data_IF_221017776676
#
_entry.id   IF_221017776676
#
_cell.length_a   1.000
_cell.length_b   1.000
_cell.length_c   1.000
_cell.angle_alpha   90.00
_cell.angle_beta   90.00
_cell.angle_gamma   90.00
#
_symmetry.space_group_name_H-M   'P 1'
#
loop_
_entity.id
_entity.type
_entity.pdbx_description
1 polymer ?
#
# COMPACT_ATOMS: atom_id res chain seq x y z
N UNK A 1 3.56 3.01 19.77
CA UNK A 1 4.29 1.70 19.36
C UNK A 1 4.10 2.16 17.89
N UNK A 2 5.38 1.61 16.98
CA UNK A 2 6.03 1.28 15.47
C UNK A 2 4.19 0.78 15.08
N UNK A 3 4.08 1.64 13.74
CA UNK A 3 2.88 0.95 13.22
C UNK A 3 2.85 1.10 11.58
N UNK A 4 2.58 0.84 10.48
CA UNK A 4 2.16 0.63 9.37
C UNK A 4 0.96 0.65 9.30
N UNK A 5 0.75 2.21 7.89
CA UNK A 5 -0.59 2.30 7.41
C UNK A 5 -0.40 1.82 6.25
N UNK A 6 -2.48 1.19 6.06
CA UNK A 6 -2.97 0.56 4.81
C UNK A 6 -4.39 1.03 4.11
N UNK A 7 -4.22 1.57 2.79
CA UNK A 7 -5.41 1.21 1.98
C UNK A 7 -5.81 0.40 1.24
N UNK A 8 -6.48 -0.69 2.04
CA UNK A 8 -6.54 -2.47 1.66
C UNK A 8 -8.02 -2.24 0.49
N UNK A 9 -7.35 -2.02 -0.21
CA UNK A 9 -8.59 -2.31 -1.73
C UNK A 9 -8.47 -3.57 -2.54
N UNK A 10 -9.88 -3.94 -2.99
CA UNK A 10 -10.01 -5.17 -3.84
C UNK A 10 -9.59 -6.34 -2.95
N UNK A 11 -10.15 -6.52 -1.24
CA UNK A 11 -9.88 -7.09 -0.38
C UNK A 11 -11.25 -7.78 -0.21
N UNK A 12 -12.04 -7.80 -0.63
CA UNK A 12 -13.40 -9.04 -0.96
C UNK A 12 -12.98 -9.93 -0.26
N UNK A 13 -12.41 -10.49 -0.04
CA UNK A 13 -12.07 -12.11 0.71
C UNK A 13 -11.55 -11.81 2.13
N UNK A 14 -10.94 -10.51 2.88
CA UNK A 14 -10.18 -10.58 3.48
C UNK A 14 -11.57 -10.32 4.68
N UNK A 15 -11.91 -10.66 6.02
CA UNK A 15 -13.15 -10.34 6.53
C UNK A 15 -12.23 -9.55 7.45
N UNK A 16 -12.97 -8.48 8.26
CA UNK A 16 -13.05 -7.65 8.95
C UNK A 16 -12.21 -8.29 10.25
N UNK A 17 -12.87 -9.56 10.65
CA UNK A 17 -12.57 -10.77 11.94
C UNK A 17 -11.20 -10.94 11.75
N UNK A 18 -10.41 -11.07 10.34
CA UNK A 18 -8.84 -11.44 10.31
C UNK A 18 -7.80 -10.97 10.37
N UNK A 19 -9.12 -9.56 10.62
CA UNK A 19 -7.57 -8.16 10.67
C UNK A 19 -7.59 -8.20 12.16
N UNK A 20 -8.80 -7.87 12.41
CA UNK A 20 -9.10 -8.06 14.33
C UNK A 20 -8.36 -9.37 15.13
N UNK A 21 -8.15 -9.97 14.41
CA UNK A 21 -7.51 -11.28 14.46
C UNK A 21 -6.18 -10.87 14.86
N UNK A 22 -6.04 -10.33 14.19
CA UNK A 22 -3.88 -9.55 13.97
C UNK A 22 -4.13 -8.83 14.59
N UNK A 23 -4.96 -7.99 15.09
CA UNK A 23 -4.86 -6.83 16.39
C UNK A 23 -4.71 -5.38 15.12
N UNK A 24 -5.11 -5.85 14.30
CA UNK A 24 -5.31 -4.51 13.17
C UNK A 24 -6.56 -3.46 13.17
N UNK A 25 -6.13 -2.42 13.37
CA UNK A 25 -7.29 -1.41 13.56
C UNK A 25 -7.52 -0.64 12.30
N UNK A 26 -9.17 -1.28 11.90
CA UNK A 26 -9.88 -0.35 10.67
C UNK A 26 -9.95 1.13 11.02
N UNK A 27 -9.79 1.92 10.77
CA UNK A 27 -9.65 3.36 10.84
C UNK A 27 -11.14 3.98 10.06
N UNK A 28 -11.44 3.19 8.79
CA UNK A 28 -12.37 3.59 8.22
C UNK A 28 -12.50 2.16 7.08
N UNK A 29 -13.95 2.27 6.83
CA UNK A 29 -14.41 1.39 5.82
C UNK A 29 -15.62 2.52 4.80
N UNK A 30 -15.34 1.94 3.53
CA UNK A 30 -16.20 2.98 2.82
C UNK A 30 -17.14 1.84 1.72
N UNK A 31 -17.98 2.16 1.61
CA UNK A 31 -19.18 1.46 0.51
C UNK A 31 -18.82 -0.21 -0.56
N UNK A 32 -17.24 0.42 -1.24
CA UNK A 32 -17.28 -0.59 -1.81
C UNK A 32 -16.32 -1.29 -1.02
N UNK A 33 -15.99 -1.16 0.52
CA UNK A 33 -15.59 -2.33 1.22
C UNK A 33 -14.19 -2.12 1.28
N UNK A 34 -13.55 -1.29 0.52
CA UNK A 34 -12.10 -0.77 1.10
C UNK A 34 -11.47 -0.11 2.55
N UNK A 35 -10.67 -0.58 2.89
CA UNK A 35 -10.36 -0.06 4.42
C UNK A 35 -9.38 0.59 4.53
N UNK A 36 -9.35 1.66 5.38
CA UNK A 36 -8.08 2.41 5.89
C UNK A 36 -7.94 1.33 7.43
N UNK A 37 -6.48 0.94 7.28
CA UNK A 37 -6.41 0.02 8.47
C UNK A 37 -4.75 0.37 9.34
N UNK A 38 -4.48 0.43 10.24
CA UNK A 38 -3.27 0.52 10.61
C UNK A 38 -3.07 -0.82 11.49
N UNK A 39 -1.74 -1.13 11.07
CA UNK A 39 -0.57 -2.47 11.67
C UNK A 39 -0.43 -2.49 12.48
N UNK A 40 -0.38 -3.16 13.58
CA UNK A 40 1.60 -3.47 14.65
C UNK A 40 2.28 -3.74 14.09
N UNK A 41 3.18 -2.94 13.97
CA UNK A 41 4.80 -3.71 13.56
C UNK A 41 5.23 -5.35 13.76
N UNK A 42 4.86 -5.87 14.69
CA UNK A 42 4.71 -6.80 14.96
C UNK A 42 3.97 -8.27 14.37
N UNK A 43 2.87 -7.47 13.74
CA UNK A 43 1.83 -8.03 12.87
C UNK A 43 1.74 -7.91 11.33
N UNK A 44 3.27 -7.03 11.06
CA UNK A 44 3.49 -6.76 9.85
C UNK A 44 3.42 -8.08 8.55
N UNK A 45 3.95 -9.27 8.86
CA UNK A 45 4.43 -10.19 8.11
C UNK A 45 3.55 -11.17 8.01
N UNK A 46 2.69 -11.58 9.48
CA UNK A 46 1.10 -12.11 8.85
C UNK A 46 0.23 -11.13 8.32
N UNK A 47 0.08 -9.86 7.56
CA UNK A 47 -0.84 -9.15 6.94
C UNK A 47 -0.46 -9.66 5.96
N UNK A 48 0.49 -8.98 5.76
CA UNK A 48 1.52 -9.55 4.16
C UNK A 48 1.14 -10.75 3.77
N UNK A 49 1.15 -11.76 4.56
CA UNK A 49 1.02 -13.40 4.20
C UNK A 49 -0.81 -13.39 3.59
N UNK A 50 -2.04 -12.27 4.74
CA UNK A 50 -2.64 -12.15 4.62
C UNK A 50 -3.55 -11.92 3.22
N UNK A 51 -2.33 -10.45 2.92
CA UNK A 51 -2.92 -9.79 1.49
C UNK A 51 -2.63 -10.88 0.23
N UNK A 52 -1.10 -11.54 0.17
CA UNK A 52 -0.98 -12.39 -0.64
C UNK A 52 -1.79 -13.55 -1.04
N UNK A 53 -2.34 -13.96 -0.16
CA UNK A 53 -3.53 -15.39 0.03
C UNK A 53 -4.71 -14.88 -0.57
N UNK A 54 -4.87 -13.54 -0.08
CA UNK A 54 -6.65 -13.38 -0.18
C UNK A 54 -6.61 -12.03 -0.96
N UNK A 55 -5.50 -10.95 -1.51
CA UNK A 55 -5.98 -9.72 -2.28
C UNK A 55 -6.68 -10.65 -3.58
N UNK A 56 -7.78 -9.43 -4.22
CA UNK A 56 -7.99 -9.96 -5.16
C UNK A 56 -7.19 -10.28 -6.58
N UNK A 57 -6.88 -11.14 -7.56
CA UNK A 57 -6.29 -10.67 -8.66
C UNK A 57 -6.34 -9.36 -9.73
N UNK A 58 -5.66 -8.66 -10.51
CA UNK A 58 -5.86 -7.31 -10.93
C UNK A 58 -5.64 -6.06 -9.93
N UNK A 59 -5.19 -6.74 -8.14
CA UNK A 59 -5.41 -5.53 -7.32
C UNK A 59 -3.81 -5.70 -6.63
N UNK A 60 -3.95 -4.14 -6.12
CA UNK A 60 -2.00 -4.31 -5.16
C UNK A 60 -2.55 -3.57 -3.53
N UNK A 61 -1.80 -3.93 -3.22
CA UNK A 61 -1.73 -3.00 -1.66
C UNK A 61 -0.22 -2.79 -1.28
N UNK A 62 -0.78 -1.78 -0.82
CA UNK A 62 0.92 -0.93 -0.38
C UNK A 62 0.42 -0.73 1.36
N UNK A 63 1.66 -0.74 2.11
CA UNK A 63 2.07 -0.88 3.27
C UNK A 63 3.24 0.16 3.55
N UNK A 64 2.76 1.48 4.48
CA UNK A 64 3.45 2.40 4.81
C UNK A 64 4.23 2.72 6.08
N UNK A 65 5.71 1.96 6.11
CA UNK A 65 6.01 2.26 7.61
C UNK A 65 6.89 3.39 7.65
N UNK A 66 7.50 3.94 8.83
CA UNK A 66 8.10 5.37 9.10
C UNK A 66 9.90 4.36 8.70
N UNK A 67 10.10 3.52 7.60
CA UNK A 67 11.27 3.75 7.29
C UNK A 67 11.50 3.05 5.99
N UNK A 68 10.40 2.13 5.69
CA UNK A 68 10.37 1.26 4.45
C UNK A 68 8.46 1.83 3.75
N UNK A 69 8.33 1.52 2.56
CA UNK A 69 7.28 1.47 1.77
C UNK A 69 7.41 0.15 1.40
N UNK A 70 6.65 -0.96 1.32
CA UNK A 70 6.22 -2.01 1.13
C UNK A 70 4.74 -2.16 -0.55
N UNK A 71 5.46 -2.45 -1.16
CA UNK A 71 4.13 -3.08 -2.27
C UNK A 71 3.64 -4.25 -2.91
N UNK A 72 2.68 -4.80 -3.32
CA UNK A 72 1.84 -6.04 -3.07
C UNK A 72 1.38 -6.42 -4.33
N UNK A 73 1.59 -6.51 -5.83
CA UNK A 73 1.43 -6.48 -7.04
C UNK A 73 0.94 -7.95 -7.15
N UNK A 74 -0.50 -8.19 -7.26
CA UNK A 74 -1.09 -9.40 -7.44
C UNK A 74 -1.82 -9.31 -8.85
N UNK A 75 -1.17 -9.67 -9.54
CA UNK A 75 -1.64 -10.01 -11.22
C UNK A 75 -2.79 -10.99 -11.48
N UNK A 76 -3.28 -10.74 -13.05
CA UNK A 76 -4.86 -11.33 -13.32
C UNK A 76 -4.44 -12.55 -13.54
N UNK A 77 -3.33 -13.24 -13.25
CA UNK A 77 -2.78 -14.61 -13.47
C UNK A 77 -2.38 -14.85 -12.07
N UNK A 78 -2.82 -14.48 -10.95
CA UNK A 78 -2.39 -14.61 -9.63
C UNK A 78 -0.96 -14.51 -9.31
N UNK A 79 0.24 -14.70 -10.21
CA UNK A 79 1.22 -14.21 -9.73
C UNK A 79 1.44 -12.85 -8.95
N UNK A 80 2.28 -12.32 -7.48
CA UNK A 80 2.81 -12.02 -6.91
C UNK A 80 4.09 -11.36 -7.24
N UNK A 81 4.13 -10.26 -6.92
CA UNK A 81 5.76 -9.22 -6.94
C UNK A 81 5.64 -8.39 -5.60
N UNK A 82 6.69 -8.80 -4.89
CA UNK A 82 6.88 -7.38 -3.76
C UNK A 82 8.05 -6.97 -4.01
N UNK A 83 7.67 -5.33 -3.22
CA UNK A 83 8.85 -3.90 -3.32
C UNK A 83 8.80 -4.05 -2.48
N UNK A 84 10.24 -3.34 -1.59
CA UNK A 84 10.18 -2.64 -0.77
C UNK A 84 10.79 -1.15 -1.87
N UNK A 85 10.02 -0.14 -2.02
CA UNK A 85 10.29 0.77 -2.39
C UNK A 85 11.53 1.84 -2.14
N UNK A 86 12.14 1.78 -3.43
CA UNK A 86 13.60 2.56 -3.23
C UNK A 86 13.98 3.31 -4.49
N UNK A 87 14.51 4.34 -4.66
CA UNK A 87 15.29 4.94 -5.72
C UNK A 87 15.20 3.67 -6.96
N UNK A 88 16.24 2.66 -7.14
CA UNK A 88 16.36 1.47 -8.05
C UNK A 88 15.43 1.27 -8.59
N UNK A 89 14.42 1.03 -7.90
CA UNK A 89 13.26 0.31 -8.68
C UNK A 89 12.30 1.23 -8.46
N UNK A 90 11.97 2.05 -8.19
CA UNK A 90 10.76 3.45 -7.85
C UNK A 90 9.87 3.48 -9.46
N UNK A 91 11.04 3.21 -10.92
CA UNK A 91 10.62 3.72 -12.07
C UNK A 91 9.73 1.91 -12.24
N UNK A 92 9.99 1.26 -11.44
CA UNK A 92 9.20 -0.01 -11.84
C UNK A 92 7.74 0.00 -11.57
N UNK A 93 7.98 0.29 -9.91
CA UNK A 93 6.14 0.91 -9.04
C UNK A 93 5.49 1.77 -9.84
N UNK A 94 5.97 2.61 -10.35
CA UNK A 94 5.66 4.11 -10.97
C UNK A 94 4.25 3.21 -12.04
N UNK A 95 5.72 2.42 -13.25
CA UNK A 95 4.96 1.53 -14.50
C UNK A 95 3.98 0.68 -13.79
N UNK A 96 3.58 -0.47 -12.72
CA UNK A 96 3.06 -0.91 -12.57
C UNK A 96 1.58 -0.04 -11.82
N UNK A 97 2.08 0.96 -10.72
CA UNK A 97 0.85 1.91 -10.41
C UNK A 97 -0.07 2.05 -11.55
N UNK A 98 0.35 2.43 -12.44
CA UNK A 98 -0.10 3.55 -14.01
C UNK A 98 -0.96 2.30 -14.58
N UNK A 99 0.08 0.61 -14.61
CA UNK A 99 -1.03 -0.19 -15.13
C UNK A 99 -1.92 -0.80 -14.67
N UNK A 100 -2.19 -0.96 -12.99
CA UNK A 100 -3.15 -1.40 -12.55
C UNK A 100 -4.43 -0.31 -12.36
N UNK A 101 -3.84 0.95 -12.46
CA UNK A 101 -5.09 1.93 -12.36
C UNK A 101 -5.23 2.31 -13.98
N UNK A 102 -4.89 1.51 -15.18
CA UNK A 102 -5.12 2.05 -16.61
C UNK A 102 -4.99 3.15 -16.74
N UNK A 103 -3.95 4.26 -16.06
CA UNK A 103 -2.83 5.88 -16.09
C UNK A 103 -1.96 5.48 -17.04
N UNK A 104 -2.20 6.52 -17.40
CA UNK A 104 -1.24 7.47 -18.05
C UNK A 104 0.60 7.08 -17.24
N UNK A 105 1.49 7.09 -16.91
CA UNK A 105 2.75 6.52 -16.77
C UNK A 105 3.18 8.13 -16.12
N UNK A 106 2.67 9.61 -16.79
CA UNK A 106 3.24 10.65 -16.23
C UNK A 106 2.89 11.03 -15.15
N UNK A 107 1.56 10.60 -14.83
CA UNK A 107 1.04 11.07 -13.28
C UNK A 107 1.66 10.21 -11.99
N UNK A 108 2.44 9.39 -11.88
CA UNK A 108 3.61 8.71 -11.07
C UNK A 108 4.82 8.75 -10.74
N UNK A 109 5.51 9.56 -11.34
CA UNK A 109 6.67 9.67 -11.63
C UNK A 109 7.69 9.54 -10.38
N UNK A 110 6.78 10.35 -9.15
CA UNK A 110 7.68 10.35 -7.99
C UNK A 110 6.37 9.54 -6.86
N UNK A 111 6.94 8.48 -6.79
CA UNK A 111 5.67 7.20 -6.43
C UNK A 111 5.43 8.03 -4.63
N UNK A 112 6.63 8.44 -4.28
CA UNK A 112 6.47 9.26 -2.76
C UNK A 112 5.31 10.39 -2.55
N UNK A 113 5.58 11.15 -3.71
CA UNK A 113 4.53 12.13 -3.69
C UNK A 113 3.36 11.49 -4.36
N UNK A 114 3.13 10.44 -5.60
CA UNK A 114 1.78 10.50 -5.61
C UNK A 114 1.26 9.51 -4.47
N UNK A 115 1.68 8.48 -3.56
CA UNK A 115 1.14 8.14 -1.92
C UNK A 115 1.00 9.65 -1.13
N UNK A 116 1.82 10.28 -0.97
CA UNK A 116 1.19 11.84 -0.19
C UNK A 116 -0.12 12.23 -0.18
N UNK A 117 -0.38 12.19 -1.66
CA UNK A 117 -2.08 12.83 -2.32
C UNK A 117 -2.81 12.24 -1.35
N UNK A 118 -3.01 11.14 -1.26
CA UNK A 118 -4.16 10.24 -0.61
C UNK A 118 -4.25 10.79 1.21
N UNK A 119 -5.48 11.17 1.49
CA UNK A 119 -5.61 12.06 2.72
C UNK A 119 -5.45 11.29 4.23
N UNK A 120 -5.61 9.70 3.64
CA UNK A 120 -4.88 8.97 4.98
C UNK A 120 -3.44 8.56 5.04
N UNK A 121 -2.73 8.89 4.40
CA UNK A 121 -1.00 8.89 4.31
C UNK A 121 -0.81 10.10 4.72
N UNK A 122 -1.06 11.26 4.41
CA UNK A 122 -0.45 12.74 3.81
C UNK A 122 0.09 13.05 4.99
N UNK A 123 -0.31 13.04 6.45
CA UNK A 123 0.56 13.75 7.75
C UNK A 123 1.69 12.61 7.72
N UNK A 124 1.21 11.39 7.69
CA UNK A 124 2.81 10.54 7.99
C UNK A 124 3.17 10.85 6.98
N UNK A 125 3.64 10.69 5.65
CA UNK A 125 3.97 10.38 4.62
C UNK A 125 4.93 11.75 4.51
N UNK A 126 4.35 13.18 5.00
CA UNK A 126 4.86 14.62 5.45
C UNK A 126 6.17 14.64 6.21
N UNK A 127 5.50 13.64 7.37
CA UNK A 127 6.43 13.44 8.51
C UNK A 127 7.40 12.84 8.39
N UNK A 128 7.78 11.51 7.54
CA UNK A 128 8.52 10.61 7.38
C UNK A 128 9.30 10.49 5.92
N UNK A 129 8.81 11.12 5.12
CA UNK A 129 8.94 11.23 3.67
C UNK A 129 9.32 12.38 3.08
N UNK A 130 9.17 13.49 3.63
CA UNK A 130 9.27 15.04 2.87
C UNK A 130 10.45 15.28 2.06
N UNK A 131 11.59 14.69 2.61
CA UNK A 131 12.40 14.76 1.38
C UNK A 131 12.41 14.23 0.44
N UNK A 132 11.61 12.87 0.03
CA UNK A 132 11.56 12.11 -0.75
C UNK A 132 10.33 12.39 -2.02
N UNK A 133 9.19 13.29 -1.05
CA UNK A 133 8.37 13.72 -1.56
C UNK A 133 8.59 15.00 -2.51
N UNK A 134 9.49 15.80 -1.63
CA UNK A 134 9.94 17.62 -2.56
C UNK A 134 11.19 17.24 -3.78
N UNK A 135 11.95 15.96 -3.70
CA UNK A 135 13.14 16.30 -4.28
C UNK A 135 12.55 16.47 -6.04
N UNK A 136 13.91 16.81 -7.00
CA UNK A 136 13.92 16.88 -8.23
C UNK A 136 13.89 15.62 -8.74
N UNK A 137 13.15 15.53 -9.80
CA UNK A 137 13.01 13.96 -10.48
C UNK A 137 14.11 14.77 -11.72
#
# INVERSE_FOLDING_TARGET
MPYYLSYLMGAKKIEDKELEDLDIKIENKDSDGDRSIKIPEEKLSQYIELVKNKLTEGFWNEIIGEKEIIFLFKFKDGNIKEYELSPENEQEIDKLCAEFNNEPPEKTANVYKYISENKFYHDFMMKHYADMINRQL
#
